data_IF_874601447888
#
_entry.id   IF_874601447888
#
_cell.length_a   1.000
_cell.length_b   1.000
_cell.length_c   1.000
_cell.angle_alpha   90.00
_cell.angle_beta   90.00
_cell.angle_gamma   90.00
#
_symmetry.space_group_name_H-M   'P 1'
#
loop_
_entity.id
_entity.type
_entity.pdbx_description
1 polymer ?
#
# COMPACT_ATOMS: atom_id res chain seq x y z
N UNK A 1 -3.34 -6.23 -20.60
CA UNK A 1 -3.12 -5.11 -19.61
C UNK A 1 -1.50 -5.31 -18.28
N UNK A 2 -1.53 -6.08 -17.64
CA UNK A 2 -0.29 -6.47 -16.77
C UNK A 2 0.50 -6.33 -16.91
N UNK A 3 0.40 -7.60 -17.94
CA UNK A 3 1.83 -8.04 -18.51
C UNK A 3 2.59 -6.98 -19.42
N UNK A 4 1.47 -6.08 -20.28
CA UNK A 4 2.17 -4.86 -21.10
C UNK A 4 2.35 -3.66 -20.25
N UNK A 5 2.19 -3.80 -18.93
CA UNK A 5 2.58 -2.60 -18.17
C UNK A 5 4.07 -2.91 -17.08
N UNK A 6 4.79 -4.12 -17.60
CA UNK A 6 5.49 -4.90 -16.37
C UNK A 6 5.65 -5.36 -14.97
N UNK A 7 3.47 -5.00 -14.72
CA UNK A 7 3.32 -4.87 -13.33
C UNK A 7 3.21 -6.20 -12.81
N UNK A 8 3.54 -6.42 -11.50
CA UNK A 8 3.54 -7.07 -10.58
C UNK A 8 1.76 -7.64 -10.14
N UNK A 9 1.05 -8.48 -10.09
CA UNK A 9 -0.08 -8.50 -9.42
C UNK A 9 0.32 -8.66 -7.93
N UNK A 10 -0.03 -7.40 -7.31
CA UNK A 10 0.40 -8.09 -5.71
C UNK A 10 -1.00 -7.84 -4.81
N UNK A 11 -2.22 -8.70 -5.56
CA UNK A 11 -3.25 -8.70 -4.91
C UNK A 11 -3.33 -10.12 -3.72
N UNK A 12 -3.56 -9.72 -2.59
CA UNK A 12 -3.26 -10.96 -1.94
C UNK A 12 -4.81 -12.02 -2.36
N UNK A 13 -4.51 -13.07 -2.81
CA UNK A 13 -5.88 -13.91 -2.85
C UNK A 13 -6.70 -14.27 -1.44
N UNK A 14 -8.07 -14.42 -1.73
CA UNK A 14 -8.71 -14.97 -0.55
C UNK A 14 -8.20 -16.23 0.89
N UNK A 15 -8.73 -16.04 1.72
CA UNK A 15 -7.71 -17.35 2.51
C UNK A 15 -8.13 -18.70 1.81
N UNK A 16 -9.62 -18.77 1.59
CA UNK A 16 -9.61 -19.97 0.69
C UNK A 16 -9.83 -20.11 -0.45
N UNK A 17 -8.83 -19.51 -1.21
CA UNK A 17 -8.52 -19.49 -2.91
C UNK A 17 -7.45 -20.63 -2.92
N UNK A 18 -8.53 -21.64 -4.08
CA UNK A 18 -8.18 -22.27 -4.92
C UNK A 18 -7.71 -22.19 -6.33
N UNK A 19 -6.35 -22.44 -6.78
CA UNK A 19 -5.98 -22.73 -7.89
C UNK A 19 -6.69 -22.90 -9.09
N UNK A 20 -6.73 -22.23 -9.98
CA UNK A 20 -8.12 -22.59 -10.90
C UNK A 20 -7.42 -22.83 -12.03
N UNK A 21 -5.98 -22.78 -12.32
CA UNK A 21 -5.28 -23.34 -13.37
C UNK A 21 -4.76 -24.69 -12.83
N UNK A 22 -5.12 -25.85 -13.22
CA UNK A 22 -3.80 -26.73 -12.86
C UNK A 22 -2.57 -26.91 -14.10
N UNK A 23 -1.63 -27.46 -13.48
CA UNK A 23 -0.65 -27.33 -14.70
C UNK A 23 -0.60 -28.56 -15.66
N UNK A 24 -1.57 -28.85 -16.19
CA UNK A 24 -2.28 -29.74 -17.47
C UNK A 24 -2.98 -28.72 -18.52
N UNK A 25 -2.81 -27.81 -17.81
CA UNK A 25 -3.36 -26.88 -19.05
C UNK A 25 -2.20 -26.29 -20.29
N UNK A 26 -2.57 -25.88 -21.82
CA UNK A 26 -1.91 -25.39 -22.72
C UNK A 26 -1.94 -23.82 -22.28
N UNK A 27 -1.67 -23.34 -21.97
CA UNK A 27 -1.19 -21.54 -21.88
C UNK A 27 -0.73 -21.03 -20.59
N UNK A 28 -0.60 -19.66 -21.00
CA UNK A 28 0.49 -19.37 -19.38
C UNK A 28 -0.06 -19.62 -18.25
N UNK A 29 0.48 -19.87 -17.07
CA UNK A 29 0.03 -19.45 -15.64
C UNK A 29 -0.81 -18.27 -15.75
N UNK A 30 -1.38 -18.24 -14.88
CA UNK A 30 -2.95 -17.09 -13.85
C UNK A 30 -2.02 -16.30 -12.83
N UNK A 31 -1.77 -15.12 -13.29
CA UNK A 31 -1.13 -14.41 -11.87
C UNK A 31 -1.25 -14.62 -10.24
N UNK A 32 -2.62 -14.61 -9.96
CA UNK A 32 -3.25 -15.18 -8.99
C UNK A 32 -2.92 -16.31 -8.68
N UNK A 33 -2.53 -17.19 -9.34
CA UNK A 33 -1.98 -18.66 -8.96
C UNK A 33 -0.78 -18.98 -8.67
N UNK A 34 0.14 -18.51 -9.57
CA UNK A 34 1.30 -18.20 -9.52
C UNK A 34 1.32 -17.16 -7.46
N UNK A 35 0.76 -16.17 -7.19
CA UNK A 35 0.71 -16.19 -6.21
C UNK A 35 0.21 -16.97 -4.83
N UNK A 36 -1.00 -17.75 -4.69
CA UNK A 36 -1.57 -19.12 -4.17
C UNK A 36 -0.09 -19.71 -4.21
N UNK A 37 0.44 -20.21 -5.05
CA UNK A 37 1.47 -21.23 -5.30
C UNK A 37 2.55 -21.09 -4.25
N UNK A 38 2.79 -19.25 -4.35
CA UNK A 38 4.20 -18.68 -3.66
C UNK A 38 3.77 -18.62 -2.56
N UNK A 39 2.52 -17.87 -1.90
CA UNK A 39 1.48 -17.96 -0.68
C UNK A 39 1.83 -19.68 0.33
N UNK A 40 1.58 -20.59 -0.71
CA UNK A 40 1.51 -22.19 -0.09
C UNK A 40 3.33 -22.31 0.43
N UNK A 41 4.42 -21.65 -0.22
CA UNK A 41 5.70 -22.15 0.08
C UNK A 41 6.29 -21.70 1.09
N UNK A 42 5.54 -19.97 1.36
CA UNK A 42 6.76 -19.14 2.20
C UNK A 42 5.77 -18.89 3.17
N UNK A 43 4.09 -19.23 3.32
CA UNK A 43 3.45 -18.12 4.24
C UNK A 43 2.77 -16.96 3.64
N UNK A 44 1.40 -16.16 4.25
CA UNK A 44 0.75 -15.50 3.45
C UNK A 44 1.76 -14.03 4.12
N UNK A 45 2.03 -14.13 5.13
CA UNK A 45 2.56 -12.92 5.79
C UNK A 45 3.64 -12.84 5.26
N UNK A 46 5.18 -13.59 4.81
CA UNK A 46 6.09 -13.30 4.04
C UNK A 46 6.35 -13.03 2.94
N UNK A 47 4.84 -13.63 1.87
CA UNK A 47 4.55 -13.21 1.03
C UNK A 47 4.20 -11.76 0.55
N UNK A 48 3.65 -11.08 1.80
CA UNK A 48 3.06 -10.04 1.70
C UNK A 48 4.21 -8.58 1.60
N UNK A 49 5.11 -9.14 2.34
CA UNK A 49 6.40 -8.84 2.38
C UNK A 49 7.22 -9.10 1.48
N UNK A 50 7.26 -9.43 0.54
CA UNK A 50 7.93 -10.04 -0.85
C UNK A 50 7.59 -8.80 -1.79
N UNK A 51 6.34 -9.19 -1.78
CA UNK A 51 5.39 -8.24 -2.75
C UNK A 51 5.25 -6.73 -1.84
N UNK A 52 6.06 -6.19 -1.03
CA UNK A 52 5.37 -5.05 -0.79
C UNK A 52 4.36 -4.22 -0.40
N UNK A 53 3.34 -5.04 -0.20
CA UNK A 53 1.96 -5.43 -0.28
C UNK A 53 1.45 -4.05 0.79
N UNK A 54 2.27 -4.00 1.19
CA UNK A 54 2.12 -2.46 3.06
C UNK A 54 2.75 -1.66 2.34
N UNK A 55 2.89 -1.33 1.22
CA UNK A 55 3.39 0.08 1.02
C UNK A 55 1.96 1.13 0.66
N UNK A 56 0.80 0.84 0.37
CA UNK A 56 -0.57 1.45 0.32
C UNK A 56 -0.55 1.95 1.71
N UNK A 57 -0.69 1.07 2.41
CA UNK A 57 -1.36 1.70 4.24
C UNK A 57 0.04 2.41 4.42
N UNK A 58 1.18 2.43 4.50
CA UNK A 58 2.31 3.77 4.59
C UNK A 58 1.69 4.97 4.10
N UNK A 59 1.21 4.91 2.42
CA UNK A 59 0.49 6.05 1.79
C UNK A 59 -1.00 6.97 2.98
N UNK A 60 -1.60 5.59 3.35
CA UNK A 60 -2.70 6.28 4.07
C UNK A 60 -2.74 6.88 4.98
N UNK A 61 -1.96 6.18 6.35
CA UNK A 61 -1.57 6.24 7.48
C UNK A 61 -0.96 8.16 7.06
N UNK A 62 0.21 8.37 6.45
CA UNK A 62 0.94 9.54 5.63
C UNK A 62 0.08 10.18 5.51
N UNK A 63 -1.44 10.25 4.84
CA UNK A 63 -2.15 11.33 4.31
C UNK A 63 -3.00 11.30 5.64
N UNK A 64 -3.89 10.39 6.32
CA UNK A 64 -4.34 10.46 7.57
C UNK A 64 -3.53 11.59 8.29
N UNK A 65 -2.52 11.64 8.98
CA UNK A 65 -1.86 12.00 9.77
C UNK A 65 -1.36 13.52 9.26
N UNK A 66 -1.38 13.94 7.89
CA UNK A 66 -1.38 15.02 7.32
C UNK A 66 -3.12 15.58 7.53
N UNK A 67 -3.59 15.40 7.12
CA UNK A 67 -5.57 15.84 7.51
C UNK A 67 -5.69 15.56 8.64
N UNK A 68 -5.22 15.13 9.52
CA UNK A 68 -5.66 14.94 11.02
C UNK A 68 -4.70 15.93 11.59
N UNK A 69 -3.55 16.21 11.29
CA UNK A 69 -2.91 17.76 12.29
C UNK A 69 -3.04 18.67 11.49
N UNK A 70 -3.77 19.27 10.52
CA UNK A 70 -3.78 20.27 9.12
C UNK A 70 -5.15 20.50 9.10
N UNK A 71 -5.72 19.72 9.69
CA UNK A 71 -7.47 19.61 9.08
C UNK A 71 -7.87 19.64 7.60
N UNK A 72 -7.10 18.79 6.93
CA UNK A 72 -7.61 18.57 5.83
C UNK A 72 -8.14 19.33 4.66
N UNK A 73 -8.44 20.32 4.80
CA UNK A 73 -9.01 21.87 4.13
C UNK A 73 -7.59 22.87 3.55
N UNK A 74 -7.95 23.55 2.81
CA UNK A 74 -7.07 24.68 2.85
C UNK A 74 -8.13 26.08 2.54
N UNK A 75 -6.90 27.49 3.24
CA UNK A 75 -7.83 28.42 3.27
C UNK A 75 -7.43 29.11 1.84
N UNK A 76 -6.42 28.95 1.10
CA UNK A 76 -6.18 29.63 -0.20
C UNK A 76 -7.48 29.45 -0.98
N UNK A 77 -7.77 30.58 -1.57
CA UNK A 77 -8.65 30.17 -2.69
C UNK A 77 -7.85 30.32 -4.43
N UNK A 78 -6.92 30.64 -4.40
CA UNK A 78 -6.53 30.48 -5.48
C UNK A 78 -5.45 29.17 -6.08
N UNK A 79 -5.75 28.04 -6.54
CA UNK A 79 -4.77 26.76 -6.88
C UNK A 79 -3.23 27.19 -6.19
N UNK A 80 -2.78 27.93 -7.12
CA UNK A 80 -1.34 28.70 -6.85
C UNK A 80 -0.78 28.64 -5.29
N UNK A 81 -1.37 29.50 -4.37
CA UNK A 81 -1.44 29.13 -2.91
C UNK A 81 -1.76 27.79 -2.40
N UNK A 82 -2.76 27.46 -3.02
CA UNK A 82 -3.24 25.93 -1.72
C UNK A 82 -2.09 25.25 -2.33
N UNK A 83 -1.38 24.82 -3.35
CA UNK A 83 -0.21 24.10 -3.99
C UNK A 83 0.61 24.70 -2.50
N UNK A 84 0.53 25.94 -2.63
CA UNK A 84 2.03 26.62 -1.50
C UNK A 84 1.95 26.34 -0.23
N UNK A 85 0.63 26.33 0.84
CA UNK A 85 -0.28 25.89 1.63
C UNK A 85 -0.01 24.26 2.01
N UNK A 86 -0.16 23.65 1.07
CA UNK A 86 0.11 21.95 1.32
C UNK A 86 1.29 21.70 1.11
N UNK A 87 2.27 22.18 0.59
CA UNK A 87 4.01 21.81 0.33
C UNK A 87 4.53 22.64 1.53
N UNK A 88 4.01 23.54 2.27
CA UNK A 88 4.28 23.77 3.66
C UNK A 88 3.62 22.89 5.11
N UNK A 89 2.81 22.42 4.74
CA UNK A 89 2.07 21.07 5.47
C UNK A 89 3.14 20.07 5.65
N UNK A 90 3.10 19.46 4.51
CA UNK A 90 3.88 18.32 3.87
C UNK A 90 5.28 18.66 4.31
N UNK A 91 6.34 19.57 4.43
CA UNK A 91 7.38 19.78 4.86
C UNK A 91 7.41 19.74 6.86
N UNK A 92 6.04 20.61 7.12
CA UNK A 92 6.04 20.62 8.87
C UNK A 92 5.87 19.14 8.87
N UNK A 93 4.93 18.66 8.29
CA UNK A 93 4.74 17.21 8.84
C UNK A 93 6.13 16.27 8.87
N UNK A 94 6.71 16.41 7.69
CA UNK A 94 8.42 15.94 7.91
C UNK A 94 9.32 16.04 8.85
N UNK A 95 9.00 17.23 9.13
CA UNK A 95 9.83 18.03 10.35
C UNK A 95 9.68 17.51 11.64
N UNK A 96 8.04 16.94 11.57
CA UNK A 96 7.84 16.68 12.97
C UNK A 96 7.64 15.31 12.95
N UNK A 97 8.05 14.70 12.05
CA UNK A 97 8.54 13.01 11.69
C UNK A 97 9.98 13.08 11.75
N UNK A 98 10.99 13.38 11.76
CA UNK A 98 12.31 13.48 11.83
C UNK A 98 12.35 13.80 13.69
N UNK A 99 11.49 15.08 14.32
CA UNK A 99 11.96 15.60 15.42
C UNK A 99 11.33 14.03 16.37
N UNK A 100 10.53 13.18 16.05
CA UNK A 100 10.12 12.63 16.53
C UNK A 100 8.69 11.75 16.40
N UNK A 101 8.16 10.20 16.62
CA UNK A 101 7.34 9.42 16.40
C UNK A 101 6.47 8.83 17.34
N UNK A 102 5.76 9.52 17.91
CA UNK A 102 4.77 8.28 18.88
C UNK A 102 4.92 6.86 18.75
N UNK A 103 5.25 5.82 19.49
CA UNK A 103 5.06 4.22 19.49
C UNK A 103 4.02 3.67 19.23
N UNK A 104 3.56 3.53 18.87
CA UNK A 104 2.42 2.82 17.77
C UNK A 104 2.43 0.85 18.21
N UNK A 105 2.01 1.33 19.09
CA UNK A 105 1.57 -0.58 18.82
C UNK A 105 0.27 -1.45 19.34
N UNK A 106 0.41 -2.63 19.01
CA UNK A 106 -0.93 -3.04 18.79
C UNK A 106 -1.47 -3.57 20.22
N UNK A 107 -2.91 -3.10 20.68
CA UNK A 107 -2.73 -3.78 22.24
C UNK A 107 -4.11 -4.60 21.04
N UNK A 108 -4.34 -5.77 22.44
CA UNK A 108 -4.64 -6.95 22.35
C UNK A 108 -6.10 -6.79 21.76
N UNK A 109 -6.78 -7.62 20.44
CA UNK A 109 -8.35 -7.43 20.03
C UNK A 109 -9.03 -7.93 21.32
#
# INVERSE_FOLDING_TARGET
>A
AIDEREATAAIPPRKDAKIWFHGNRKGPAHPRDENLRRIRKVDRSAWKEEVNYHRRSLSETGMYRLKTVFTGEVCARKIAAQTTELMIECKALNRMTQLGMPDCYRVAA
#
